data_IF_807696465530
#
_entry.id   IF_807696465530
#
_cell.length_a   1.000
_cell.length_b   1.000
_cell.length_c   1.000
_cell.angle_alpha   90.00
_cell.angle_beta   90.00
_cell.angle_gamma   90.00
#
_symmetry.space_group_name_H-M   'P 1'
#
loop_
_entity.id
_entity.type
_entity.pdbx_description
1 polymer ?
#
# COMPACT_ATOMS: atom_id res chain seq x y z
N UNK A 1 3.01 9.64 4.96
CA UNK A 1 2.08 10.05 5.79
C UNK A 1 2.39 11.81 6.26
N UNK A 2 3.70 12.30 6.46
CA UNK A 2 3.87 13.42 6.93
C UNK A 2 3.62 14.71 6.10
N UNK A 3 3.88 14.03 4.65
CA UNK A 3 3.12 14.42 3.80
C UNK A 3 1.81 15.03 4.12
N UNK A 4 0.95 14.19 4.76
CA UNK A 4 -0.68 14.89 5.11
C UNK A 4 -0.43 15.52 5.78
N UNK A 5 0.55 16.30 6.56
CA UNK A 5 0.63 17.30 7.81
C UNK A 5 1.17 18.53 6.72
N UNK A 6 2.10 18.39 6.56
CA UNK A 6 3.13 19.51 5.63
C UNK A 6 2.52 20.26 4.18
N UNK A 7 1.80 19.11 3.27
CA UNK A 7 1.59 19.39 1.91
C UNK A 7 0.04 20.63 1.87
N UNK A 8 -0.56 19.97 2.76
CA UNK A 8 -1.54 20.93 3.14
C UNK A 8 -1.43 22.74 3.51
N UNK A 9 -0.46 22.66 4.01
CA UNK A 9 -0.21 24.06 4.54
C UNK A 9 0.93 24.52 3.68
N UNK A 10 1.23 24.07 3.11
CA UNK A 10 1.96 24.51 1.09
C UNK A 10 1.54 24.50 0.09
N UNK A 11 0.51 24.13 0.14
CA UNK A 11 -0.41 24.06 -1.50
C UNK A 11 -1.44 24.74 -1.60
N UNK A 12 -1.96 25.46 -0.77
CA UNK A 12 -3.19 26.47 -0.84
C UNK A 12 -3.57 27.08 -0.08
N UNK A 13 -3.53 28.66 -0.60
CA UNK A 13 -4.03 29.79 0.36
C UNK A 13 -5.11 29.57 1.21
N UNK A 14 -5.22 28.27 2.22
CA UNK A 14 -5.76 28.12 3.72
C UNK A 14 -5.64 28.69 4.70
N UNK A 15 -6.01 29.64 5.22
CA UNK A 15 -5.80 30.16 6.48
C UNK A 15 -4.93 28.90 7.75
N UNK A 16 -4.01 29.29 8.20
CA UNK A 16 -3.74 28.42 9.44
C UNK A 16 -4.50 28.23 10.28
N UNK A 17 -5.57 29.12 10.90
CA UNK A 17 -6.96 28.47 11.86
C UNK A 17 -7.56 27.54 11.45
N UNK A 18 -7.47 27.04 10.08
CA UNK A 18 -8.99 25.74 9.58
C UNK A 18 -7.96 24.90 9.40
N UNK A 19 -6.50 24.83 9.37
CA UNK A 19 -5.97 23.79 8.86
C UNK A 19 -5.49 23.07 10.50
N UNK A 20 -5.38 23.89 11.21
CA UNK A 20 -4.49 23.75 13.20
C UNK A 20 -5.61 22.08 13.25
N UNK A 21 -6.87 22.37 13.55
CA UNK A 21 -7.49 20.90 13.90
C UNK A 21 -7.62 19.39 12.54
N UNK A 22 -7.00 19.66 11.83
CA UNK A 22 -6.73 18.53 10.77
C UNK A 22 -5.34 18.18 11.40
N UNK A 23 -4.01 19.36 11.41
CA UNK A 23 -2.99 18.85 11.82
C UNK A 23 -3.36 17.97 13.00
N UNK A 24 -3.60 18.89 14.19
CA UNK A 24 -3.50 18.02 15.63
C UNK A 24 -3.99 16.99 15.22
N UNK A 25 -5.05 16.79 14.87
CA UNK A 25 -5.56 15.40 14.63
C UNK A 25 -4.94 14.27 13.91
N UNK A 26 -4.26 14.74 12.91
CA UNK A 26 -3.22 13.60 11.86
C UNK A 26 -2.20 13.37 13.02
N UNK A 27 -1.33 14.67 14.14
CA UNK A 27 -0.67 14.40 14.87
C UNK A 27 -0.49 13.48 16.26
N UNK A 28 -1.88 13.52 16.60
CA UNK A 28 -2.43 12.94 17.74
C UNK A 28 -2.65 11.22 16.92
N UNK A 29 -2.82 11.55 15.87
CA UNK A 29 -3.24 10.03 15.28
C UNK A 29 -2.42 9.31 14.89
N UNK A 30 -0.74 9.99 14.79
CA UNK A 30 0.61 9.57 14.74
C UNK A 30 0.96 9.04 16.11
N UNK A 31 0.63 9.75 17.17
CA UNK A 31 0.55 9.47 18.36
C UNK A 31 0.57 7.94 18.62
N UNK A 32 -1.13 7.80 18.49
CA UNK A 32 -1.62 6.38 18.31
C UNK A 32 -1.05 5.45 17.93
N UNK A 33 -0.50 5.93 17.00
CA UNK A 33 0.07 4.20 16.29
C UNK A 33 1.47 4.00 16.90
N UNK A 34 2.01 5.03 17.28
CA UNK A 34 3.42 4.80 17.70
C UNK A 34 3.33 4.46 19.15
N UNK A 35 1.72 4.87 19.82
CA UNK A 35 1.72 3.91 21.05
C UNK A 35 1.63 2.41 20.98
N UNK A 36 1.34 1.70 19.92
CA UNK A 36 1.08 0.46 19.37
C UNK A 36 2.64 -0.31 19.83
N UNK A 37 3.36 0.75 19.01
CA UNK A 37 5.14 0.20 18.70
C UNK A 37 5.32 -0.54 20.06
N UNK A 38 4.63 0.08 20.93
CA UNK A 38 5.81 -0.19 22.96
C UNK A 38 4.21 -1.20 23.13
N UNK A 39 3.41 -2.09 22.85
CA UNK A 39 2.62 -3.01 23.18
C UNK A 39 3.71 -4.26 23.19
N UNK A 40 3.52 -4.83 23.91
CA UNK A 40 4.44 -6.30 23.94
C UNK A 40 3.76 -7.13 22.94
N UNK A 41 4.51 -8.01 22.49
CA UNK A 41 4.20 -8.98 21.34
C UNK A 41 3.19 -10.09 21.81
N UNK A 42 2.46 -10.73 21.81
CA UNK A 42 1.80 -11.68 21.87
C UNK A 42 1.56 -13.03 21.07
N UNK A 43 1.86 -14.20 21.37
CA UNK A 43 2.66 -15.44 20.62
C UNK A 43 1.08 -15.81 19.73
N UNK A 44 0.96 -15.72 18.92
CA UNK A 44 -0.62 -16.18 17.82
C UNK A 44 0.54 -17.92 17.80
N UNK A 45 -0.58 -18.77 18.06
CA UNK A 45 0.15 -20.29 17.87
C UNK A 45 -0.10 -20.29 15.98
N UNK A 46 0.79 -20.27 15.73
CA UNK A 46 1.32 -20.68 14.25
C UNK A 46 1.31 -22.40 14.06
N UNK A 47 0.26 -23.00 12.86
CA UNK A 47 0.17 -23.97 12.38
C UNK A 47 1.72 -24.08 11.64
N UNK A 48 2.21 -25.75 12.27
CA UNK A 48 3.34 -26.43 12.02
C UNK A 48 2.95 -26.80 10.01
N UNK A 49 3.22 -25.71 9.46
CA UNK A 49 3.03 -25.94 8.02
C UNK A 49 4.41 -26.29 7.71
N UNK A 50 4.56 -27.82 6.72
CA UNK A 50 5.66 -27.80 6.28
C UNK A 50 6.49 -26.99 5.34
N UNK A 51 7.86 -26.38 5.19
CA UNK A 51 8.26 -25.93 3.47
C UNK A 51 7.42 -26.71 2.64
N UNK A 52 7.50 -27.95 2.23
CA UNK A 52 6.53 -28.48 1.19
C UNK A 52 5.13 -28.31 1.03
N UNK A 53 4.59 -28.02 1.97
CA UNK A 53 3.05 -27.81 2.47
C UNK A 53 3.21 -26.08 1.94
N UNK A 54 3.53 -25.63 2.47
CA UNK A 54 3.60 -24.05 2.16
C UNK A 54 3.97 -23.87 0.80
N UNK A 55 4.87 -24.58 0.14
CA UNK A 55 5.42 -24.14 -1.81
C UNK A 55 4.44 -24.53 -2.32
N UNK A 56 3.51 -26.06 -1.81
CA UNK A 56 2.25 -26.34 -2.80
C UNK A 56 1.52 -25.50 -2.91
N UNK A 57 0.85 -25.22 -1.58
CA UNK A 57 -0.03 -24.01 -1.81
C UNK A 57 0.16 -22.77 -2.27
N UNK A 58 1.57 -22.40 -2.15
CA UNK A 58 1.67 -20.73 -3.12
C UNK A 58 1.75 -20.94 -4.23
N UNK A 59 1.96 -22.17 -4.90
CA UNK A 59 2.29 -23.02 -6.63
C UNK A 59 0.87 -22.96 -6.91
N UNK A 60 -0.22 -24.23 -5.93
CA UNK A 60 -1.26 -24.33 -6.48
C UNK A 60 -2.35 -22.73 -6.77
N UNK A 61 -2.01 -22.38 -5.21
CA UNK A 61 -2.77 -20.80 -5.34
C UNK A 61 -2.59 -20.12 -6.39
N UNK A 62 -1.30 -19.91 -7.03
CA UNK A 62 -1.13 -18.80 -8.29
C UNK A 62 -1.70 -19.38 -9.14
N UNK A 63 -1.56 -20.80 -9.70
CA UNK A 63 -2.19 -21.38 -10.64
C UNK A 63 -3.72 -21.35 -10.86
N UNK A 64 -4.22 -21.55 -9.75
CA UNK A 64 -5.64 -21.22 -9.69
C UNK A 64 -5.99 -19.91 -10.08
N UNK A 65 -5.06 -18.94 -9.39
CA UNK A 65 -5.42 -17.40 -8.88
C UNK A 65 -5.84 -17.24 -10.52
N UNK A 66 -4.13 -17.60 -11.06
CA UNK A 66 -4.00 -16.63 -13.16
C UNK A 66 -4.95 -17.62 -13.72
N UNK A 67 -5.63 -18.67 -13.63
CA UNK A 67 -6.53 -19.44 -14.48
C UNK A 67 -7.55 -18.93 -14.21
N UNK A 68 -8.08 -18.08 -12.95
CA UNK A 68 -9.21 -17.38 -13.43
C UNK A 68 -9.15 -16.23 -13.51
N UNK A 69 -7.99 -15.25 -13.57
CA UNK A 69 -7.63 -14.39 -14.27
C UNK A 69 -7.74 -14.05 -16.00
N UNK A 70 -7.06 -15.11 -16.01
CA UNK A 70 -6.63 -15.61 -17.74
C UNK A 70 -8.53 -16.08 -18.24
N UNK A 71 -9.32 -16.67 -17.49
CA UNK A 71 -10.15 -17.02 -17.79
C UNK A 71 -11.19 -15.34 -18.43
N UNK A 72 -11.77 -14.96 -16.89
CA UNK A 72 -11.68 -13.66 -16.84
C UNK A 72 -12.03 -12.33 -17.39
N UNK A 73 -10.56 -12.23 -17.70
CA UNK A 73 -10.06 -11.18 -18.54
C UNK A 73 -8.97 -11.14 -19.91
N UNK A 74 -9.06 -12.42 -19.93
CA UNK A 74 -8.12 -13.23 -21.21
C UNK A 74 -6.97 -13.02 -21.02
N UNK A 75 -5.37 -13.91 -21.71
CA UNK A 75 -4.73 -13.19 -21.55
C UNK A 75 -4.38 -12.22 -22.59
N UNK A 76 -3.55 -10.81 -22.12
CA UNK A 76 -2.57 -9.72 -23.58
C UNK A 76 -0.93 -10.27 -22.89
N UNK A 77 -0.50 -10.45 -23.93
CA UNK A 77 1.14 -9.68 -23.54
C UNK A 77 1.69 -8.77 -24.48
N UNK A 78 1.08 -7.82 -24.77
CA UNK A 78 1.46 -6.50 -25.48
C UNK A 78 2.13 -5.58 -24.28
N UNK A 79 3.24 -5.00 -24.63
CA UNK A 79 3.53 -3.76 -23.39
C UNK A 79 2.58 -3.03 -23.68
N UNK A 80 2.02 -2.40 -22.91
CA UNK A 80 1.39 -1.00 -23.41
C UNK A 80 2.38 0.29 -23.44
N UNK A 81 1.64 0.88 -24.62
CA UNK A 81 2.45 2.97 -24.85
C UNK A 81 2.01 3.58 -24.23
N UNK A 82 2.52 4.51 -23.74
CA UNK A 82 2.57 5.40 -22.88
C UNK A 82 1.00 6.10 -22.53
N UNK A 83 0.46 5.92 -23.85
CA UNK A 83 -1.21 6.95 -23.88
C UNK A 83 -2.43 5.74 -23.75
N UNK A 84 -1.80 4.21 -23.74
CA UNK A 84 -3.08 3.63 -23.50
C UNK A 84 -2.98 2.77 -22.44
N UNK A 85 -2.42 3.22 -21.63
CA UNK A 85 -2.27 2.85 -20.17
C UNK A 85 -3.67 3.19 -19.38
N UNK A 86 -4.11 4.48 -19.64
CA UNK A 86 -5.09 5.04 -19.22
C UNK A 86 -6.69 3.88 -19.30
N UNK A 87 -6.99 3.79 -20.84
CA UNK A 87 -7.88 2.66 -21.27
C UNK A 87 -7.65 1.54 -20.94
N UNK A 88 -6.21 0.75 -21.09
CA UNK A 88 -6.03 -0.43 -20.49
C UNK A 88 -6.74 -0.75 -19.16
N UNK A 89 -6.64 0.33 -18.01
CA UNK A 89 -6.93 0.29 -17.07
C UNK A 89 -8.44 0.54 -16.79
N UNK A 90 -9.42 0.99 -17.84
CA UNK A 90 -10.57 0.78 -17.65
C UNK A 90 -11.21 0.10 -18.31
N UNK A 91 -10.75 -0.78 -19.06
CA UNK A 91 -11.09 -2.16 -19.83
C UNK A 91 -10.49 -2.88 -18.55
N UNK A 92 -9.54 -2.60 -18.08
CA UNK A 92 -9.46 -3.81 -16.80
C UNK A 92 -10.06 -3.88 -15.35
N UNK A 93 -10.76 -3.03 -15.27
CA UNK A 93 -11.92 -2.36 -14.15
C UNK A 93 -13.42 -3.04 -14.65
N UNK A 94 -13.57 -2.74 -16.24
CA UNK A 94 -15.32 -3.38 -16.64
C UNK A 94 -15.01 -4.58 -17.01
N UNK A 95 -13.99 -5.54 -16.98
CA UNK A 95 -13.86 -6.68 -17.44
C UNK A 95 -14.17 -7.38 -16.27
N UNK A 96 -12.87 -6.90 -15.15
CA UNK A 96 -13.10 -7.43 -13.66
C UNK A 96 -14.27 -7.17 -13.07
N UNK A 97 -15.19 -5.89 -13.30
CA UNK A 97 -16.68 -6.02 -12.87
C UNK A 97 -17.70 -6.66 -13.26
N UNK A 98 -17.45 -7.80 -14.12
CA UNK A 98 -18.06 -8.51 -14.73
C UNK A 98 -17.75 -9.90 -14.07
N UNK A 99 -16.65 -9.95 -13.62
CA UNK A 99 -16.92 -10.99 -12.37
C UNK A 99 -16.28 -10.62 -10.94
N UNK A 100 -16.94 -10.31 -10.08
CA UNK A 100 -16.90 -9.33 -9.12
C UNK A 100 -15.97 -9.03 -8.22
N UNK A 101 -15.46 -10.84 -8.26
CA UNK A 101 -14.16 -11.02 -7.07
C UNK A 101 -12.54 -10.80 -7.86
N UNK A 102 -12.60 -10.68 -9.35
CA UNK A 102 -11.60 -10.70 -10.03
C UNK A 102 -10.84 -9.53 -9.55
N UNK A 103 -11.31 -8.18 -9.01
CA UNK A 103 -11.09 -6.74 -8.65
C UNK A 103 -9.92 -7.08 -7.61
N UNK A 104 -10.02 -7.70 -6.76
CA UNK A 104 -9.57 -8.73 -5.89
C UNK A 104 -8.48 -9.71 -5.83
N UNK A 105 -8.77 -10.23 -7.13
CA UNK A 105 -7.82 -11.16 -7.45
C UNK A 105 -6.45 -10.53 -8.35
N UNK A 106 -6.64 -9.53 -9.15
CA UNK A 106 -5.42 -8.86 -9.71
C UNK A 106 -5.23 -8.51 -8.73
N UNK A 107 -5.27 -7.47 -7.38
CA UNK A 107 -4.73 -7.24 -6.58
C UNK A 107 -3.65 -7.95 -5.94
N UNK A 108 -4.42 -9.08 -5.30
CA UNK A 108 -3.43 -10.03 -5.16
C UNK A 108 -2.54 -11.01 -5.57
N UNK A 109 -2.72 -11.20 -6.30
CA UNK A 109 -1.77 -11.63 -7.87
C UNK A 109 -0.65 -10.85 -7.43
N UNK A 110 -0.85 -9.33 -7.94
CA UNK A 110 0.46 -8.61 -7.98
C UNK A 110 1.06 -8.17 -7.07
N UNK A 111 0.36 -7.99 -5.42
CA UNK A 111 0.31 -7.51 -4.55
C UNK A 111 0.68 -8.70 -3.14
N UNK A 112 0.80 -9.48 -3.32
CA UNK A 112 0.67 -10.78 -2.60
C UNK A 112 1.08 -12.08 -2.79
N UNK A 113 0.69 -12.55 -4.21
CA UNK A 113 1.31 -13.73 -4.58
C UNK A 113 2.57 -13.74 -5.40
N UNK A 114 3.08 -12.55 -6.24
CA UNK A 114 3.76 -12.51 -6.74
C UNK A 114 4.91 -11.87 -5.96
N UNK A 115 4.87 -11.05 -4.68
CA UNK A 115 5.79 -10.75 -4.11
C UNK A 115 6.04 -11.92 -2.85
N UNK A 116 4.92 -12.77 -2.84
CA UNK A 116 5.49 -13.83 -1.99
C UNK A 116 6.67 -14.78 -2.46
N UNK A 117 6.38 -15.27 -3.99
CA UNK A 117 7.10 -15.86 -4.98
C UNK A 117 8.72 -15.18 -4.93
N UNK A 118 8.20 -14.15 -4.96
CA UNK A 118 10.15 -13.24 -5.32
C UNK A 118 11.05 -13.11 -4.33
N UNK A 119 10.08 -12.94 -2.91
CA UNK A 119 10.87 -12.98 -1.95
C UNK A 119 11.42 -14.01 -1.24
N UNK A 120 10.69 -15.17 -1.64
CA UNK A 120 10.99 -16.64 -1.04
C UNK A 120 11.76 -17.02 -2.04
N UNK A 121 12.28 -16.86 -3.27
CA UNK A 121 12.82 -16.78 -4.42
C UNK A 121 13.85 -16.70 -3.79
N UNK A 122 14.05 -15.40 -3.64
CA UNK A 122 14.92 -14.18 -3.41
C UNK A 122 15.84 -14.71 -2.33
N UNK A 123 15.11 -15.11 -1.02
CA UNK A 123 15.88 -15.31 -0.08
C UNK A 123 16.19 -16.84 0.50
N UNK A 124 15.66 -17.57 0.07
CA UNK A 124 16.13 -18.69 -0.26
C UNK A 124 17.01 -19.34 -1.27
N UNK A 125 17.72 -18.41 -2.02
CA UNK A 125 18.11 -19.12 -3.18
C UNK A 125 17.27 -19.49 -3.99
N UNK A 126 16.11 -20.00 -4.62
CA UNK A 126 15.42 -20.43 -5.05
C UNK A 126 15.25 -19.64 -6.55
N UNK A 127 15.96 -19.26 -7.13
CA UNK A 127 16.38 -18.70 -8.71
C UNK A 127 14.62 -18.78 -9.25
N UNK A 128 14.28 -20.54 -9.67
CA UNK A 128 13.27 -20.67 -10.32
C UNK A 128 11.78 -19.95 -9.93
N UNK A 129 11.20 -19.83 -8.35
CA UNK A 129 10.51 -19.25 -7.99
C UNK A 129 10.47 -17.70 -8.09
N UNK A 130 11.94 -17.15 -7.96
CA UNK A 130 12.08 -15.93 -7.88
C UNK A 130 11.62 -15.61 -9.53
N UNK A 131 12.38 -16.08 -10.80
CA UNK A 131 11.77 -15.71 -11.81
C UNK A 131 9.98 -16.15 -12.37
N UNK A 132 9.52 -16.89 -11.45
CA UNK A 132 8.02 -16.91 -11.44
C UNK A 132 6.98 -16.09 -10.54
N UNK A 133 8.08 -15.31 -9.62
CA UNK A 133 7.24 -13.71 -9.39
C UNK A 133 7.75 -12.68 -10.16
N UNK A 134 8.88 -13.32 -10.66
CA UNK A 134 9.21 -11.47 -11.66
C UNK A 134 7.93 -11.97 -12.81
N UNK A 135 7.72 -13.21 -14.25
CA UNK A 135 7.38 -13.08 -14.82
C UNK A 135 5.88 -12.94 -14.42
N UNK A 136 4.89 -12.95 -13.48
CA UNK A 136 3.96 -13.08 -12.56
C UNK A 136 3.47 -11.20 -12.72
N UNK A 137 4.91 -10.67 -12.28
CA UNK A 137 4.74 -8.77 -12.63
C UNK A 137 4.70 -8.75 -13.88
N UNK A 138 5.75 -8.93 -14.59
CA UNK A 138 5.53 -8.46 -15.89
C UNK A 138 4.22 -8.61 -16.55
N UNK A 139 3.12 -10.06 -16.59
CA UNK A 139 2.26 -10.25 -16.66
C UNK A 139 1.30 -9.17 -16.13
N UNK A 140 1.36 -9.11 -14.86
CA UNK A 140 0.38 -8.08 -14.36
C UNK A 140 0.44 -6.80 -14.75
N UNK A 141 1.54 -6.63 -15.18
CA UNK A 141 1.79 -5.17 -15.40
C UNK A 141 1.20 -4.74 -17.07
N UNK A 142 1.82 -5.91 -18.14
CA UNK A 142 1.31 -6.55 -19.53
C UNK A 142 -0.87 -5.81 -19.27
N UNK A 143 -1.26 -6.80 -18.04
CA UNK A 143 -2.38 -6.20 -18.33
C UNK A 143 -3.27 -5.02 -17.81
N UNK A 144 -2.51 -4.65 -16.54
CA UNK A 144 -3.49 -3.32 -15.90
C UNK A 144 -2.11 -2.34 -16.46
N UNK A 145 -1.26 -2.33 -16.86
CA UNK A 145 -0.18 -0.77 -16.91
C UNK A 145 -0.08 0.02 -15.88
N UNK A 146 -0.25 -0.96 -14.86
CA UNK A 146 0.42 -0.09 -13.47
C UNK A 146 1.83 -0.17 -13.44
N UNK A 147 2.68 0.99 -13.15
CA UNK A 147 4.03 1.31 -13.06
C UNK A 147 4.54 0.92 -11.42
N UNK A 148 3.20 1.01 -10.84
CA UNK A 148 3.77 0.44 -9.42
C UNK A 148 4.01 -1.51 -9.25
N UNK A 149 3.69 -1.77 -9.86
CA UNK A 149 3.31 -2.65 -10.07
C UNK A 149 4.75 -3.58 -10.31
N UNK A 150 5.34 -2.98 -11.03
CA UNK A 150 7.17 -3.26 -11.59
C UNK A 150 8.29 -2.52 -10.17
N UNK A 151 7.71 -1.43 -10.04
CA UNK A 151 8.01 -0.38 -8.59
C UNK A 151 8.48 -1.41 -7.53
N UNK A 152 8.19 -2.49 -6.98
CA UNK A 152 7.99 -3.52 -6.06
C UNK A 152 9.21 -4.57 -6.62
N UNK A 153 9.74 -5.20 -7.46
CA UNK A 153 10.58 -5.60 -7.59
C UNK A 153 12.13 -4.95 -7.41
N UNK A 154 12.75 -3.52 -8.02
CA UNK A 154 14.15 -3.02 -7.17
C UNK A 154 13.74 -3.07 -5.90
N UNK A 155 12.42 -2.94 -5.42
CA UNK A 155 12.30 -1.89 -4.06
C UNK A 155 12.52 -3.44 -2.92
N UNK A 156 12.02 -4.47 -3.46
CA UNK A 156 12.68 -5.64 -2.69
C UNK A 156 13.69 -6.44 -2.71
N UNK A 157 14.39 -5.92 -4.06
CA UNK A 157 15.66 -6.46 -3.78
C UNK A 157 16.55 -5.19 -3.39
N UNK A 158 16.33 -4.07 -3.60
CA UNK A 158 16.74 -3.28 -2.55
C UNK A 158 17.16 -3.11 -1.24
N UNK A 159 15.90 -3.48 -0.65
CA UNK A 159 15.55 -3.48 0.98
C UNK A 159 16.20 -4.73 1.66
N UNK A 160 16.31 -6.23 0.68
CA UNK A 160 16.67 -7.05 0.67
C UNK A 160 18.31 -7.11 0.80
N UNK A 161 18.86 -6.37 0.43
CA UNK A 161 20.39 -6.22 0.15
C UNK A 161 20.71 -4.96 1.44
N UNK A 162 19.60 -3.69 1.61
CA UNK A 162 20.50 -3.15 2.94
C UNK A 162 20.07 -3.89 3.90
N UNK A 163 19.17 -5.14 4.61
CA UNK A 163 18.99 -5.59 5.66
C UNK A 163 20.26 -6.57 5.53
N UNK A 164 20.70 -7.38 4.81
CA UNK A 164 21.78 -7.89 4.38
C UNK A 164 23.11 -7.28 4.64
N UNK A 165 23.28 -6.02 4.24
CA UNK A 165 25.04 -5.15 4.27
C UNK A 165 25.00 -4.00 5.13
N UNK A 166 24.11 -3.70 5.25
CA UNK A 166 24.16 -2.48 6.17
C UNK A 166 23.80 -3.05 7.34
N UNK A 167 24.80 -1.83 8.00
CA UNK A 167 24.75 -1.83 9.73
C UNK A 167 23.88 -0.33 10.15
N UNK A 168 23.27 0.26 9.27
CA UNK A 168 22.47 1.51 9.63
C UNK A 168 20.88 0.89 9.42
N UNK A 169 20.52 1.60 10.96
CA UNK A 169 19.23 0.92 10.91
C UNK A 169 18.49 1.21 9.53
N UNK A 170 17.31 0.37 8.53
CA UNK A 170 16.69 0.42 7.30
C UNK A 170 15.79 2.15 7.56
N UNK A 171 14.98 2.29 8.39
CA UNK A 171 14.54 3.66 8.75
C UNK A 171 15.26 4.62 7.89
N UNK A 172 16.32 4.76 8.80
CA UNK A 172 17.35 5.94 8.54
C UNK A 172 17.82 5.96 7.29
N UNK A 173 18.20 4.61 6.62
CA UNK A 173 18.59 4.83 5.17
C UNK A 173 17.44 4.37 3.87
N UNK A 174 16.22 4.53 4.44
CA UNK A 174 14.68 4.47 3.88
C UNK A 174 15.09 6.19 3.98
N UNK A 175 14.84 6.86 4.86
CA UNK A 175 14.74 8.27 4.89
C UNK A 175 15.76 8.91 4.05
N UNK A 176 16.94 8.39 4.32
CA UNK A 176 18.25 9.39 3.41
C UNK A 176 17.99 8.81 1.72
N UNK A 177 18.01 7.74 1.57
CA UNK A 177 17.74 7.29 -0.18
C UNK A 177 15.65 8.09 -0.54
N UNK A 178 15.20 8.52 0.38
CA UNK A 178 13.75 9.34 -0.21
C UNK A 178 14.24 10.73 0.05
N UNK A 179 14.93 11.23 0.66
CA UNK A 179 15.95 12.47 0.91
C UNK A 179 16.76 12.62 -0.64
N UNK A 180 17.91 12.11 -0.77
CA UNK A 180 18.46 11.77 -2.08
C UNK A 180 17.83 11.40 -3.51
N UNK A 181 16.79 10.93 -3.92
CA UNK A 181 15.46 11.00 -4.61
C UNK A 181 15.06 12.08 -4.81
N UNK A 182 14.81 12.91 -4.25
CA UNK A 182 13.73 14.33 -3.37
C UNK A 182 15.19 15.05 -4.11
N UNK A 183 16.32 15.42 -3.82
CA UNK A 183 17.07 16.36 -4.35
C UNK A 183 17.59 16.04 -5.85
N UNK A 184 17.92 14.94 -6.04
CA UNK A 184 18.44 14.18 -6.90
C UNK A 184 17.43 14.95 -8.03
N UNK A 185 15.95 14.54 -8.25
CA UNK A 185 14.94 14.78 -8.77
C UNK A 185 15.07 16.49 -9.14
N UNK A 186 14.67 17.20 -7.85
CA UNK A 186 14.83 18.35 -8.43
C UNK A 186 15.94 19.08 -8.86
N UNK A 187 17.21 18.56 -8.55
CA UNK A 187 18.39 19.18 -9.54
C UNK A 187 18.25 18.39 -11.10
N UNK A 188 17.69 17.56 -11.50
CA UNK A 188 17.36 17.21 -12.81
C UNK A 188 16.23 18.38 -13.48
N UNK A 189 14.92 18.54 -12.35
CA UNK A 189 14.24 19.50 -13.05
C UNK A 189 14.91 20.53 -13.33
N UNK A 190 15.76 21.61 -12.46
CA UNK A 190 16.11 22.43 -12.59
C UNK A 190 17.28 22.59 -13.86
N UNK A 191 17.91 21.89 -14.19
CA UNK A 191 19.54 21.35 -15.15
C UNK A 191 18.39 20.88 -16.45
N UNK A 192 17.39 20.40 -16.45
CA UNK A 192 16.54 20.76 -18.02
C UNK A 192 15.46 21.87 -17.94
N UNK A 193 15.28 22.52 -17.24
CA UNK A 193 14.01 23.57 -17.09
C UNK A 193 12.69 22.82 -17.53
N UNK A 194 12.34 21.59 -17.17
CA UNK A 194 11.24 20.61 -17.11
C UNK A 194 10.58 20.51 -15.45
N UNK A 195 9.41 19.65 -15.39
CA UNK A 195 8.76 19.54 -14.30
C UNK A 195 8.40 17.67 -14.51
N UNK A 196 8.63 17.11 -15.65
CA UNK A 196 8.64 15.55 -16.06
C UNK A 196 9.43 14.99 -14.48
N UNK A 197 10.28 15.09 -14.38
CA UNK A 197 11.01 14.31 -13.65
C UNK A 197 10.22 13.93 -12.12
N UNK A 198 10.45 15.30 -11.33
CA UNK A 198 9.87 14.97 -10.27
C UNK A 198 8.11 15.25 -10.43
N UNK A 199 7.47 15.56 -11.42
CA UNK A 199 6.13 15.07 -11.64
C UNK A 199 5.73 13.66 -12.09
N UNK A 200 6.66 12.83 -12.23
CA UNK A 200 6.63 11.56 -11.98
C UNK A 200 6.93 10.68 -11.19
N UNK A 201 7.65 11.00 -10.25
CA UNK A 201 8.54 10.19 -9.44
C UNK A 201 8.38 11.15 -7.65
N UNK A 202 7.94 12.43 -7.51
CA UNK A 202 7.56 12.99 -6.66
C UNK A 202 6.07 13.33 -6.25
N UNK A 203 5.81 13.80 -7.47
CA UNK A 203 4.30 14.55 -7.29
C UNK A 203 3.44 13.08 -6.92
N UNK A 204 3.33 12.09 -7.75
CA UNK A 204 2.23 10.98 -7.50
C UNK A 204 2.32 10.51 -6.11
N UNK A 205 3.66 10.01 -5.59
CA UNK A 205 3.54 8.94 -4.39
C UNK A 205 3.88 9.54 -3.17
N UNK A 206 4.05 11.02 -2.93
CA UNK A 206 4.51 11.74 -2.41
C UNK A 206 3.68 12.89 -1.87
N UNK A 207 3.82 13.77 -3.26
CA UNK A 207 2.87 15.54 -2.99
C UNK A 207 1.45 15.07 -3.24
N UNK A 208 0.61 14.13 -3.93
CA UNK A 208 -0.77 13.65 -4.08
C UNK A 208 -1.80 13.47 -2.82
N UNK A 209 -1.16 12.37 -2.61
CA UNK A 209 -1.70 11.81 -1.75
C UNK A 209 -1.83 12.77 -0.22
N UNK A 210 -0.81 13.80 -0.21
CA UNK A 210 -0.52 14.89 1.02
C UNK A 210 -1.80 16.14 0.94
N UNK A 211 -1.89 16.66 -0.68
CA UNK A 211 -2.46 17.10 -1.13
C UNK A 211 -3.91 16.91 -1.57
N UNK A 212 -4.02 15.42 -1.42
CA UNK A 212 -5.51 14.89 -1.62
C UNK A 212 -6.33 15.13 0.10
N UNK A 213 -5.28 15.00 0.81
CA UNK A 213 -5.74 14.71 2.63
C UNK A 213 -6.69 16.20 2.55
N UNK A 214 -5.59 17.47 2.13
CA UNK A 214 -6.68 18.54 2.21
C UNK A 214 -7.48 18.85 1.50
N UNK A 215 -8.03 18.48 0.30
CA UNK A 215 -9.16 18.17 -0.66
C UNK A 215 -9.89 17.57 0.13
N UNK A 216 -10.27 16.99 0.95
CA UNK A 216 -11.41 15.91 2.04
C UNK A 216 -11.58 16.48 2.74
N UNK A 217 -9.95 17.22 3.49
CA UNK A 217 -10.78 17.78 4.50
C UNK A 217 -11.53 19.45 4.22
N UNK A 218 -11.14 19.90 3.22
CA UNK A 218 -12.11 20.77 2.69
C UNK A 218 -13.25 20.71 2.46
N UNK A 219 -13.22 19.51 1.42
CA UNK A 219 -14.88 19.34 1.44
C UNK A 219 -15.54 18.62 2.58
N UNK A 220 -15.37 18.07 3.00
CA UNK A 220 -16.36 17.34 4.18
C UNK A 220 -16.40 18.40 5.82
N UNK A 221 -15.36 19.16 5.85
CA UNK A 221 -15.51 20.26 6.58
C UNK A 221 -17.02 21.14 6.55
N UNK A 222 -17.80 21.08 5.63
CA UNK A 222 -18.67 22.25 5.13
C UNK A 222 -19.69 20.92 4.53
N UNK A 223 -19.19 19.59 4.65
CA UNK A 223 -20.54 18.89 3.39
C UNK A 223 -20.91 17.61 4.90
N UNK A 224 -22.03 17.16 5.00
CA UNK A 224 -22.10 15.40 5.53
C UNK A 224 -21.13 14.78 5.53
N UNK A 225 -20.47 13.94 6.54
CA UNK A 225 -19.94 13.04 6.20
C UNK A 225 -20.81 11.49 5.26
N UNK A 226 -19.61 10.46 5.33
CA UNK A 226 -20.01 9.68 4.23
C UNK A 226 -20.43 8.46 5.26
N UNK A 227 -20.18 8.28 6.79
CA UNK A 227 -20.36 7.05 7.21
C UNK A 227 -20.33 5.70 6.59
N UNK A 228 -19.00 5.73 5.94
CA UNK A 228 -19.48 4.25 5.14
C UNK A 228 -20.44 3.60 4.48
N UNK A 229 -21.18 4.57 3.97
CA UNK A 229 -22.52 4.03 3.27
C UNK A 229 -22.03 3.65 1.74
N UNK A 230 -20.62 4.10 1.49
CA UNK A 230 -20.31 3.84 -0.24
C UNK A 230 -19.46 2.12 -0.19
N UNK A 231 -19.37 1.70 1.11
CA UNK A 231 -18.93 0.54 1.59
C UNK A 231 -19.23 -0.76 2.16
N UNK A 232 -18.76 -0.78 3.36
CA UNK A 232 -19.31 -1.99 4.89
C UNK A 232 -20.83 -1.63 5.11
N UNK A 233 -21.37 -0.16 5.15
CA UNK A 233 -22.29 0.23 5.96
C UNK A 233 -23.64 0.06 4.54
N UNK A 234 -23.40 0.26 3.34
CA UNK A 234 -23.92 0.11 2.36
C UNK A 234 -25.72 -0.91 2.82
N UNK A 235 -26.67 -0.08 2.60
CA UNK A 235 -27.78 -0.47 3.11
C UNK A 235 -28.17 -0.68 4.60
N UNK A 236 -27.30 -0.05 5.33
CA UNK A 236 -27.84 0.43 7.03
C UNK A 236 -27.81 1.97 6.69
N UNK A 237 -26.54 2.67 5.97
CA UNK A 237 -26.78 3.95 6.47
C UNK A 237 -26.92 4.48 4.85
N UNK A 238 -28.25 5.28 4.50
CA UNK A 238 -28.76 5.73 3.57
C UNK A 238 -27.27 6.91 2.50
N UNK A 239 -27.17 6.47 2.01
CA UNK A 239 -25.61 7.43 1.04
C UNK A 239 -26.24 8.53 1.03
N UNK A 240 -25.52 9.72 1.65
CA UNK A 240 -25.44 11.04 1.54
C UNK A 240 -25.19 11.71 -0.39
N UNK A 241 -24.20 10.70 -0.77
CA UNK A 241 -23.87 11.09 -2.05
C UNK A 241 -24.16 9.80 -2.64
N UNK A 242 -24.47 9.78 -4.25
CA UNK A 242 -24.64 9.21 -5.19
C UNK A 242 -23.59 8.49 -5.84
N UNK A 243 -22.01 8.75 -5.13
CA UNK A 243 -20.91 8.68 -5.70
C UNK A 243 -19.86 8.01 -4.55
N UNK A 244 -18.92 7.44 -4.27
CA UNK A 244 -17.86 7.24 -3.57
C UNK A 244 -16.81 8.33 -3.47
N UNK A 245 -16.67 8.73 -2.19
CA UNK A 245 -15.50 10.08 -1.73
C UNK A 245 -14.32 10.31 -2.76
N UNK A 246 -13.61 9.13 -3.19
CA UNK A 246 -12.66 9.47 -4.49
C UNK A 246 -13.35 9.96 -5.73
N UNK A 247 -14.30 9.45 -6.20
CA UNK A 247 -14.93 10.37 -7.23
C UNK A 247 -15.28 11.72 -7.00
N UNK A 248 -16.03 11.71 -5.91
CA UNK A 248 -16.79 13.15 -5.68
C UNK A 248 -15.63 14.05 -5.41
N UNK A 249 -14.33 14.23 -4.98
CA UNK A 249 -13.31 15.02 -4.62
C UNK A 249 -12.43 15.18 -6.37
N UNK A 250 -12.59 13.56 -6.67
CA UNK A 250 -12.33 13.72 -8.46
C UNK A 250 -12.81 14.74 -9.33
N UNK A 251 -14.18 14.74 -9.20
CA UNK A 251 -15.18 15.70 -10.00
C UNK A 251 -14.98 17.36 -9.32
N UNK A 252 -14.90 17.39 -8.21
CA UNK A 252 -14.93 18.80 -7.22
C UNK A 252 -13.61 19.90 -7.42
N UNK A 253 -12.88 19.00 -7.66
CA UNK A 253 -11.46 19.50 -7.76
C UNK A 253 -10.59 19.15 -8.94
N UNK A 254 -11.07 18.46 -9.35
CA UNK A 254 -10.42 18.29 -10.89
C UNK A 254 -11.36 18.36 -11.75
N UNK A 255 -12.45 18.26 -11.57
CA UNK A 255 -13.34 18.58 -12.91
C UNK A 255 -13.47 17.44 -13.85
N UNK A 256 -13.42 16.10 -13.34
CA UNK A 256 -13.51 15.05 -14.25
C UNK A 256 -14.10 13.68 -12.78
N UNK A 257 -15.27 13.44 -13.55
CA UNK A 257 -16.13 12.58 -12.63
C UNK A 257 -15.53 10.84 -12.81
N UNK A 258 -14.93 10.74 -14.06
CA UNK A 258 -14.20 9.39 -14.20
C UNK A 258 -12.90 9.27 -13.28
N UNK A 259 -12.59 10.21 -12.76
CA UNK A 259 -11.52 10.14 -11.74
C UNK A 259 -11.66 10.07 -10.61
N UNK A 260 -11.08 9.05 -10.37
CA UNK A 260 -10.71 7.96 -8.81
C UNK A 260 -9.77 9.09 -8.11
N UNK A 261 -9.69 10.05 -7.34
CA UNK A 261 -9.06 10.94 -6.36
C UNK A 261 -9.11 10.25 -4.91
N UNK A 262 -8.04 9.03 -4.85
CA UNK A 262 -7.61 8.09 -3.93
C UNK A 262 -6.35 8.66 -3.44
N UNK A 263 -6.98 8.91 -1.81
CA UNK A 263 -5.78 9.42 -0.94
C UNK A 263 -4.88 8.74 0.15
N UNK A 264 -5.06 8.70 0.97
CA UNK A 264 -4.76 7.97 2.05
C UNK A 264 -5.75 7.58 3.59
N UNK A 265 -5.47 6.65 4.32
CA UNK A 265 -6.16 6.22 5.40
C UNK A 265 -6.64 7.73 6.10
N UNK A 266 -6.01 8.20 6.42
CA UNK A 266 -6.70 9.90 7.48
C UNK A 266 -7.71 10.24 6.43
N UNK A 267 -7.02 10.79 4.94
CA UNK A 267 -8.50 10.84 3.94
C UNK A 267 -9.37 10.69 3.96
N UNK A 268 -9.59 9.32 4.06
CA UNK A 268 -10.68 8.36 3.86
C UNK A 268 -11.73 8.34 5.31
N UNK A 269 -10.99 8.16 6.17
CA UNK A 269 -11.27 8.93 7.31
C UNK A 269 -12.02 9.77 7.78
N UNK A 270 -11.20 10.76 7.71
CA UNK A 270 -12.24 11.91 7.60
C UNK A 270 -13.32 12.54 6.59
N UNK A 271 -13.17 12.10 5.46
CA UNK A 271 -14.82 11.96 4.70
C UNK A 271 -16.03 10.96 6.00
N UNK A 272 -15.43 10.10 6.31
CA UNK A 272 -16.14 9.30 6.56
C UNK A 272 -16.80 9.69 8.49
N UNK A 273 -16.13 9.74 8.88
CA UNK A 273 -16.48 10.41 10.40
C UNK A 273 -15.89 11.67 11.25
N UNK A 274 -15.31 12.34 10.03
CA UNK A 274 -14.31 13.84 10.64
C UNK A 274 -13.20 13.45 11.41
N UNK A 275 -13.37 14.04 12.39
CA UNK A 275 -11.40 13.90 13.33
C UNK A 275 -11.77 12.81 14.13
N UNK A 276 -12.98 12.44 14.51
CA UNK A 276 -13.41 11.35 15.09
C UNK A 276 -12.40 10.14 14.39
N UNK A 277 -12.88 10.05 13.09
CA UNK A 277 -12.51 9.00 11.86
C UNK A 277 -11.28 8.72 12.05
N UNK A 278 -10.07 9.76 11.98
CA UNK A 278 -9.16 9.79 11.98
C UNK A 278 -8.36 9.58 13.34
N UNK A 279 -8.72 9.37 14.80
CA UNK A 279 -8.23 8.72 15.68
C UNK A 279 -8.84 7.08 15.74
N UNK A 280 -10.32 6.83 14.75
CA UNK A 280 -10.54 5.76 15.26
C UNK A 280 -10.15 4.51 14.10
N UNK A 281 -9.62 5.58 13.01
CA UNK A 281 -8.25 4.31 11.80
C UNK A 281 -7.05 4.26 12.33
N UNK A 282 -6.35 5.54 13.34
CA UNK A 282 -5.14 5.45 13.85
C UNK A 282 -5.12 4.36 14.58
N UNK A 283 -5.99 4.05 15.44
CA UNK A 283 -6.20 2.77 16.60
C UNK A 283 -6.54 1.38 15.82
N UNK A 284 -6.72 1.63 14.61
CA UNK A 284 -7.40 0.30 13.84
C UNK A 284 -6.28 -0.03 13.16
N UNK A 285 -5.12 1.05 12.66
CA UNK A 285 -4.17 0.85 12.43
C UNK A 285 -3.18 0.80 12.50
N UNK A 286 -2.61 1.15 13.94
CA UNK A 286 -1.85 0.88 15.13
C UNK A 286 -1.82 -0.56 15.29
N UNK A 287 -2.95 -1.28 15.45
CA UNK A 287 -3.64 -2.37 16.04
C UNK A 287 -3.22 -3.97 14.88
N UNK A 288 -3.59 -3.14 13.92
CA UNK A 288 -3.11 -3.75 12.06
C UNK A 288 -1.49 -4.67 12.51
N UNK A 289 -0.56 -3.16 12.30
CA UNK A 289 0.69 -3.04 12.27
C UNK A 289 1.49 -4.18 13.37
N UNK A 290 0.64 -3.97 14.89
CA UNK A 290 1.00 -4.83 16.08
C UNK A 290 0.88 -6.35 15.99
N UNK A 291 -0.78 -6.63 15.09
CA UNK A 291 -1.03 -8.27 14.81
C UNK A 291 0.39 -8.65 13.88
N UNK A 292 0.65 -7.58 12.80
CA UNK A 292 1.44 -8.21 11.63
C UNK A 292 3.00 -8.23 12.66
N UNK A 293 3.45 -7.41 12.97
CA UNK A 293 4.49 -8.25 14.21
C UNK A 293 4.20 -9.05 15.28
N UNK A 294 3.39 -9.45 15.79
CA UNK A 294 3.49 -10.52 16.56
C UNK A 294 2.93 -11.69 15.61
N UNK A 295 2.34 -11.76 14.61
CA UNK A 295 2.73 -13.16 13.07
C UNK A 295 4.30 -13.36 13.13
N UNK A 296 4.71 -12.21 12.63
CA UNK A 296 6.16 -12.28 11.95
C UNK A 296 6.75 -12.53 13.51
N UNK A 297 6.79 -13.27 14.79
CA UNK A 297 7.64 -13.47 15.86
C UNK A 297 8.75 -14.97 15.29
N UNK A 298 7.42 -15.68 14.43
CA UNK A 298 7.78 -16.98 14.03
C UNK A 298 8.68 -17.00 12.90
N UNK A 299 8.75 -16.23 11.97
CA UNK A 299 9.21 -15.60 10.56
C UNK A 299 10.58 -15.14 10.84
N UNK A 300 11.59 -15.27 10.02
CA UNK A 300 13.15 -14.30 9.43
C UNK A 300 11.85 -13.09 9.26
N UNK A 301 12.89 -12.09 10.30
CA UNK A 301 12.19 -10.70 10.29
C UNK A 301 12.51 -9.83 8.74
N UNK A 302 13.54 -10.21 8.11
CA UNK A 302 13.41 -10.17 6.64
C UNK A 302 12.50 -10.38 5.63
N UNK A 303 11.87 -11.40 5.55
CA UNK A 303 10.81 -11.95 4.93
C UNK A 303 9.70 -11.25 5.62
N UNK A 304 9.42 -11.66 6.77
CA UNK A 304 8.26 -10.59 6.80
C UNK A 304 8.27 -9.16 6.50
N UNK A 305 9.33 -8.13 6.70
CA UNK A 305 9.32 -7.06 6.51
C UNK A 305 9.24 -6.88 4.69
N UNK A 306 10.19 -7.70 4.11
CA UNK A 306 9.73 -7.69 2.90
C UNK A 306 8.07 -8.00 2.02
N UNK A 307 7.92 -8.77 2.86
CA UNK A 307 5.98 -9.23 2.42
C UNK A 307 5.10 -7.99 2.62
N UNK A 308 5.53 -7.40 3.86
CA UNK A 308 4.46 -5.98 3.92
C UNK A 308 4.58 -4.72 2.72
N UNK A 309 5.75 -4.68 2.51
CA UNK A 309 6.17 -3.52 1.40
C UNK A 309 4.87 -3.39 0.38
N UNK A 310 4.14 -4.21 -0.57
CA UNK A 310 3.44 -3.55 -1.54
C UNK A 310 2.52 -3.39 -0.64
N UNK A 311 1.54 -4.11 0.36
CA UNK A 311 0.50 -3.47 1.14
C UNK A 311 0.93 -2.31 2.18
N UNK A 312 1.83 -1.62 2.41
CA UNK A 312 2.52 -0.67 3.38
C UNK A 312 2.30 0.37 2.30
N UNK A 313 3.05 0.57 1.03
CA UNK A 313 2.96 1.26 -0.04
C UNK A 313 1.28 1.81 -0.80
N UNK A 314 0.85 0.21 -0.51
CA UNK A 314 -0.92 0.60 -1.24
C UNK A 314 -1.89 1.74 0.29
N UNK A 315 -1.55 1.32 1.24
CA UNK A 315 -1.92 2.08 2.60
C UNK A 315 -1.69 3.49 2.54
N UNK A 316 -0.34 4.17 1.99
CA UNK A 316 -0.24 5.40 1.51
C UNK A 316 -0.86 5.98 0.37
N UNK A 317 -1.46 5.09 -0.16
CA UNK A 317 -2.28 5.65 -1.69
C UNK A 317 -3.95 5.80 -1.12
N UNK A 318 -4.44 4.90 -0.79
CA UNK A 318 -5.35 4.12 -0.28
C UNK A 318 -6.38 4.22 1.36
N UNK A 319 -7.69 3.61 1.25
CA UNK A 319 -8.26 3.60 2.50
C UNK A 319 -8.15 2.83 2.99
N UNK A 320 -8.31 2.63 4.50
CA UNK A 320 -7.74 1.85 5.41
C UNK A 320 -8.16 0.19 4.81
N UNK A 321 -9.57 0.18 4.83
CA UNK A 321 -10.11 -1.37 4.57
C UNK A 321 -10.00 -1.85 3.50
N UNK A 322 -9.82 -0.64 2.34
CA UNK A 322 -9.76 -1.32 1.07
C UNK A 322 -8.13 -2.03 1.30
N UNK A 323 -7.43 -1.22 2.23
CA UNK A 323 -6.23 -1.86 1.79
C UNK A 323 -5.68 -3.15 2.76
N UNK A 324 -6.70 -3.47 3.36
CA UNK A 324 -6.84 -4.84 4.50
C UNK A 324 -7.65 -6.05 3.14
N UNK A 325 -8.62 -5.68 2.46
CA UNK A 325 -8.82 -6.96 1.63
C UNK A 325 -8.73 -6.08 0.16
N UNK A 326 -8.97 -5.06 -0.34
CA UNK A 326 -8.33 -5.17 -2.08
C UNK A 326 -6.76 -5.65 -1.78
N UNK A 327 -6.44 -4.50 -1.72
CA UNK A 327 -4.77 -4.79 -1.38
C UNK A 327 -4.11 -5.96 -0.98
N UNK A 328 -4.53 -6.68 -0.25
CA UNK A 328 -4.60 -7.94 0.27
C UNK A 328 -3.58 -8.14 1.38
N UNK A 329 -3.56 -7.16 2.64
CA UNK A 329 -2.64 -7.07 3.71
C UNK A 329 -3.41 -8.15 4.62
N UNK A 330 -4.62 -8.75 4.94
CA UNK A 330 -5.22 -9.62 5.25
C UNK A 330 -4.67 -11.11 5.26
N UNK A 331 -4.58 -10.84 3.60
CA UNK A 331 -4.21 -12.27 2.91
C UNK A 331 -2.79 -12.25 3.31
N UNK A 332 -1.97 -10.84 3.02
CA UNK A 332 0.03 -11.42 3.72
C UNK A 332 -0.33 -11.62 5.28
N UNK A 333 -1.07 -11.39 6.12
CA UNK A 333 -0.91 -11.62 7.49
C UNK A 333 -1.14 -12.97 7.68
N UNK A 334 -1.82 -13.49 6.56
CA UNK A 334 -2.22 -15.21 6.54
C UNK A 334 -0.82 -15.76 6.06
N UNK A 335 -0.46 -15.27 5.00
CA UNK A 335 0.53 -16.23 4.70
C UNK A 335 2.02 -15.59 5.39
N UNK A 336 2.20 -14.85 6.25
CA UNK A 336 3.05 -14.96 7.67
C UNK A 336 2.84 -15.74 8.50
N UNK A 337 1.30 -15.58 9.21
CA UNK A 337 1.05 -17.02 10.11
C UNK A 337 1.20 -18.34 9.65
N UNK A 338 1.61 -18.36 8.41
CA UNK A 338 1.30 -20.01 7.92
C UNK A 338 2.92 -20.43 7.46
N UNK A 339 3.58 -19.06 7.24
CA UNK A 339 4.94 -19.32 6.97
C UNK A 339 6.15 -20.34 7.54
N UNK A 340 6.65 -20.97 7.21
CA UNK A 340 7.73 -22.37 7.40
C UNK A 340 8.43 -21.17 8.45
N UNK A 341 8.31 -21.99 10.09
CA UNK A 341 9.41 -21.39 10.87
C UNK A 341 10.75 -21.26 10.80
N UNK A 342 11.44 -20.41 11.24
CA UNK A 342 12.94 -20.19 11.40
C UNK A 342 13.64 -22.03 11.58
N UNK A 343 14.68 -22.72 10.64
CA UNK A 343 15.07 -23.57 10.97
C UNK A 343 16.33 -23.07 11.19
N UNK A 344 17.21 -23.02 12.54
CA UNK A 344 18.11 -22.73 12.83
C UNK A 344 19.25 -21.88 12.56
N UNK A 345 18.20 -19.69 11.77
CA UNK A 345 19.46 -19.28 11.62
C UNK A 345 19.04 -17.78 12.78
N UNK A 346 19.99 -17.39 13.22
CA UNK A 346 19.92 -16.64 14.49
C UNK A 346 18.83 -15.41 14.16
N UNK A 347 17.64 -15.37 15.11
CA UNK A 347 17.23 -13.87 15.74
C UNK A 347 17.93 -13.05 15.25
N UNK A 348 17.43 -11.80 13.80
CA UNK A 348 17.86 -10.66 13.84
C UNK A 348 17.36 -9.93 15.04
N UNK A 349 17.85 -9.35 15.98
CA UNK A 349 17.73 -8.72 17.09
C UNK A 349 17.74 -7.48 16.41
N UNK A 350 16.18 -6.96 16.12
CA UNK A 350 16.34 -5.61 15.11
C UNK A 350 16.45 -4.65 16.76
N UNK A 351 16.21 -4.93 18.14
CA UNK A 351 15.46 -4.03 19.00
C UNK A 351 17.12 -4.03 20.15
N UNK A 352 18.26 -4.09 19.86
CA UNK A 352 19.64 -4.27 20.21
C UNK A 352 20.48 -3.06 20.04
N UNK A 353 19.95 -1.79 19.66
CA UNK A 353 20.29 -0.68 19.14
C UNK A 353 19.64 0.61 19.40
N UNK A 354 18.79 0.20 20.59
CA UNK A 354 17.93 1.67 21.16
C UNK A 354 18.75 1.69 22.15
N UNK A 355 18.94 2.75 22.74
CA UNK A 355 20.12 2.84 24.21
C UNK A 355 18.63 3.21 25.30
N UNK A 356 18.27 2.99 26.50
CA UNK A 356 17.47 2.95 27.04
C UNK A 356 16.74 4.32 27.38
#
# INVERSE_FOLDING_TARGET
YVSSILIPLLSHPWSYPTLLPLQLSLFVGMMIIALFTRLPLVRFYAPRMTRGGFLFLMVIGSIILYSILVVSMGARFQFPTLGDLYVLRQDQRQAAASVGVAVYLISWAAKVVNPCLLVYGLVRHRWVLFLLGLLGQLFMFMQGGQKSMLIVIPLIIGINWVIQYSKWPLGLLMLAGLMTLVITLIGVDIYYETSIASSLLLRRPIITPGLLTGFYFDYFNSHPFVYYSHSFMHGIIDSTNSVSPPFLIGKQYFGNSDMSANANIWADAYANLGHLGIMLHSIIFGAVFWVVDCLAEQVEARIAVLLIIPAAWAMADSALFTSLLTHGLLLIMVVIWIFPPLSGSKKVEFYAHLPP
#
